data_IF_862457079013
#
_entry.id   IF_862457079013
#
_cell.length_a   1.000
_cell.length_b   1.000
_cell.length_c   1.000
_cell.angle_alpha   90.00
_cell.angle_beta   90.00
_cell.angle_gamma   90.00
#
_symmetry.space_group_name_H-M   'P 1'
#
loop_
_entity.id
_entity.type
_entity.pdbx_description
1 polymer ?
#
# COMPACT_ATOMS: atom_id res chain seq x y z
N UNK A 1 4.26 -49.00 -3.70
CA UNK A 1 4.39 -47.73 -4.03
C UNK A 1 3.05 -46.95 -2.80
N UNK A 2 3.67 -46.96 -1.74
CA UNK A 2 3.01 -46.23 -0.58
C UNK A 2 1.76 -45.77 -0.48
N UNK A 3 0.23 -46.28 -0.22
CA UNK A 3 -1.12 -45.51 -0.03
C UNK A 3 -1.46 -44.76 1.03
N UNK A 4 -0.04 -44.99 2.74
CA UNK A 4 0.28 -44.28 3.09
C UNK A 4 0.90 -42.48 3.42
N UNK A 5 2.01 -42.47 1.96
CA UNK A 5 2.36 -41.71 1.49
C UNK A 5 1.44 -40.22 0.66
N UNK A 6 0.69 -41.15 -0.18
CA UNK A 6 -0.16 -39.84 -0.66
C UNK A 6 -1.47 -39.39 0.64
N UNK A 7 -1.99 -40.43 1.67
CA UNK A 7 -2.91 -39.09 2.05
C UNK A 7 -2.10 -38.55 3.67
N UNK A 8 -0.75 -38.50 3.78
CA UNK A 8 -0.04 -37.62 4.81
C UNK A 8 0.03 -36.43 3.57
N UNK A 9 0.05 -36.04 2.19
CA UNK A 9 0.81 -34.92 1.53
C UNK A 9 -0.87 -34.64 1.35
N UNK A 10 -1.77 -35.34 1.15
CA UNK A 10 -3.02 -34.73 1.19
C UNK A 10 -3.61 -34.06 2.32
N UNK A 11 -3.53 -34.66 3.64
CA UNK A 11 -4.00 -34.08 4.76
C UNK A 11 -2.82 -32.93 5.37
N UNK A 12 -1.75 -32.49 4.80
CA UNK A 12 -0.66 -31.28 4.54
C UNK A 12 -1.19 -30.61 4.02
N UNK A 13 -1.91 -30.47 2.98
CA UNK A 13 -2.27 -29.31 2.00
C UNK A 13 -3.38 -29.28 2.23
N UNK A 14 -4.32 -29.87 2.70
CA UNK A 14 -5.56 -29.23 3.29
C UNK A 14 -5.91 -28.34 4.35
N UNK A 15 -4.56 -29.21 5.13
CA UNK A 15 -4.17 -27.65 6.67
C UNK A 15 -3.61 -26.71 6.03
N UNK A 16 -3.31 -26.79 5.16
CA UNK A 16 -2.46 -25.68 4.41
C UNK A 16 -3.37 -24.57 3.76
N UNK A 17 -4.50 -24.60 2.75
CA UNK A 17 -5.67 -24.71 2.05
C UNK A 17 -6.49 -23.85 2.99
N UNK A 18 -6.68 -24.83 4.13
CA UNK A 18 -7.75 -24.65 5.39
C UNK A 18 -7.09 -22.78 6.40
N UNK A 19 -5.86 -22.92 6.55
CA UNK A 19 -5.31 -21.76 7.45
C UNK A 19 -4.67 -20.86 6.39
N UNK A 20 -4.66 -21.16 4.73
CA UNK A 20 -4.42 -19.99 3.99
C UNK A 20 -6.30 -19.26 3.99
N UNK A 21 -7.34 -20.15 3.34
CA UNK A 21 -8.34 -19.42 3.92
C UNK A 21 -9.25 -18.93 5.04
N UNK A 22 -8.37 -19.39 6.43
CA UNK A 22 -8.98 -18.46 7.60
C UNK A 22 -8.10 -17.40 7.41
N UNK A 23 -6.86 -16.99 7.03
CA UNK A 23 -5.83 -16.22 7.10
C UNK A 23 -6.13 -14.87 6.04
N UNK A 24 -6.78 -15.39 5.01
CA UNK A 24 -7.35 -14.61 4.13
C UNK A 24 -8.98 -14.38 4.71
N UNK A 25 -9.62 -14.75 5.67
CA UNK A 25 -10.91 -14.25 6.36
C UNK A 25 -10.70 -13.19 7.03
N UNK A 26 -9.53 -13.24 7.56
CA UNK A 26 -8.83 -11.68 8.51
C UNK A 26 -8.26 -10.53 7.90
N UNK A 27 -7.88 -10.19 6.55
CA UNK A 27 -7.98 -9.32 6.09
C UNK A 27 -9.08 -9.02 4.97
N UNK A 28 -8.92 -7.71 5.44
CA UNK A 28 -9.85 -7.03 4.62
C UNK A 28 -9.07 -5.18 4.41
N UNK A 29 -9.50 -5.00 2.95
CA UNK A 29 -8.82 -3.38 2.67
C UNK A 29 -10.55 -2.50 2.50
N UNK A 30 -10.62 -1.47 3.58
CA UNK A 30 -11.51 -0.29 2.88
C UNK A 30 -11.02 0.59 2.95
N UNK A 31 -12.02 1.60 2.09
CA UNK A 31 -11.92 3.48 2.14
C UNK A 31 -12.26 3.32 3.54
N UNK A 32 -11.42 3.97 4.49
CA UNK A 32 -11.85 4.81 5.50
C UNK A 32 -12.65 6.37 5.45
N UNK A 33 -13.46 5.88 6.36
CA UNK A 33 -14.31 7.26 6.34
C UNK A 33 -13.32 8.43 7.39
N UNK A 34 -14.09 9.69 6.87
CA UNK A 34 -13.05 11.23 7.74
C UNK A 34 -13.26 10.93 9.35
N UNK A 35 -14.30 10.32 9.47
CA UNK A 35 -14.63 9.88 11.03
C UNK A 35 -13.29 9.43 11.60
N UNK A 36 -12.44 8.24 11.15
CA UNK A 36 -11.89 7.44 11.18
C UNK A 36 -10.17 7.46 11.10
N UNK A 37 -10.03 9.45 10.75
CA UNK A 37 -8.86 10.09 10.20
C UNK A 37 -7.52 9.77 11.61
N UNK A 38 -7.88 9.72 12.58
CA UNK A 38 -7.53 9.75 13.75
C UNK A 38 -6.68 8.52 14.19
N UNK A 39 -6.78 6.82 13.39
CA UNK A 39 -6.48 6.16 13.21
C UNK A 39 -5.48 5.70 12.52
N UNK A 40 -5.55 6.86 11.70
CA UNK A 40 -4.67 6.93 10.14
C UNK A 40 -3.51 8.09 10.54
N UNK A 41 -3.79 8.84 11.77
CA UNK A 41 -2.77 9.67 12.46
C UNK A 41 -1.86 8.96 13.18
N UNK A 42 -2.29 7.76 13.79
CA UNK A 42 -1.88 7.34 14.91
C UNK A 42 -1.01 5.61 14.31
N UNK A 43 -1.79 5.47 13.17
CA UNK A 43 -0.60 4.59 11.99
C UNK A 43 0.76 5.56 11.55
N UNK A 44 0.81 6.36 11.54
CA UNK A 44 1.49 7.50 10.74
C UNK A 44 2.69 7.85 11.83
N UNK A 45 2.34 7.84 12.99
CA UNK A 45 3.10 8.10 13.81
C UNK A 45 3.76 7.06 14.69
N UNK A 46 3.50 6.10 14.11
CA UNK A 46 3.88 5.11 14.65
C UNK A 46 4.64 4.26 13.42
N UNK A 47 5.09 5.12 12.32
CA UNK A 47 5.63 4.76 10.96
C UNK A 47 6.80 5.50 10.77
N UNK A 48 5.91 6.53 10.29
CA UNK A 48 7.28 7.65 9.02
C UNK A 48 7.07 8.69 9.43
N UNK A 49 5.83 9.24 10.41
CA UNK A 49 5.90 10.18 11.14
C UNK A 49 5.55 11.25 9.92
N UNK A 50 5.23 11.01 8.91
CA UNK A 50 5.19 12.26 7.54
C UNK A 50 4.23 13.45 7.91
N UNK A 51 3.08 13.32 8.45
CA UNK A 51 2.10 14.37 8.74
C UNK A 51 1.68 14.58 10.06
N UNK A 52 0.98 15.70 10.33
CA UNK A 52 1.04 16.53 11.44
C UNK A 52 -0.88 15.90 11.56
N UNK A 53 -1.32 15.93 12.73
CA UNK A 53 -2.60 15.54 12.77
C UNK A 53 -3.51 16.65 12.05
N UNK A 54 -3.70 17.66 11.91
CA UNK A 54 -3.87 19.08 10.39
C UNK A 54 -3.91 18.46 9.34
N UNK A 55 -2.54 18.20 8.61
CA UNK A 55 -2.62 17.49 7.71
C UNK A 55 -3.85 16.23 7.58
N UNK A 56 -3.18 15.55 8.33
CA UNK A 56 -3.90 14.29 8.17
C UNK A 56 -6.10 14.84 7.82
N UNK A 57 -6.16 15.51 9.17
CA UNK A 57 -7.47 15.60 8.36
C UNK A 57 -7.65 16.27 7.42
N UNK A 58 -6.99 17.12 6.99
CA UNK A 58 -7.13 18.12 5.78
C UNK A 58 -6.94 16.80 4.56
N UNK A 59 -5.88 15.72 4.63
CA UNK A 59 -6.71 15.14 3.41
C UNK A 59 -7.79 14.63 3.04
N UNK A 60 -8.75 13.76 4.05
CA UNK A 60 -9.80 13.86 3.74
C UNK A 60 -10.76 14.84 3.15
N UNK A 61 -10.68 15.92 3.06
CA UNK A 61 -11.22 17.14 2.53
C UNK A 61 -10.98 17.53 0.69
N UNK A 62 -9.84 17.02 0.66
CA UNK A 62 -9.19 16.95 -0.76
C UNK A 62 -9.67 16.46 -1.70
N UNK A 63 -10.23 17.42 -2.56
CA UNK A 63 -11.09 16.61 -3.74
C UNK A 63 -10.21 15.73 -5.19
N UNK A 64 -10.90 14.50 -4.67
CA UNK A 64 -9.93 13.24 -5.66
C UNK A 64 -9.36 12.74 -4.47
N UNK A 65 -9.39 12.62 -3.68
CA UNK A 65 -8.47 12.08 -2.49
C UNK A 65 -8.83 10.80 -2.03
N UNK A 66 -8.32 9.82 -2.53
CA UNK A 66 -8.94 8.70 -1.09
C UNK A 66 -7.48 7.91 -0.46
N UNK A 67 -8.74 7.19 0.75
CA UNK A 67 -7.38 7.59 2.28
C UNK A 67 -8.20 5.73 1.96
N UNK A 68 -7.04 4.68 1.96
CA UNK A 68 -7.17 3.23 2.10
C UNK A 68 -6.33 2.75 2.99
N UNK A 69 -7.27 1.60 3.87
CA UNK A 69 -6.50 1.20 4.87
C UNK A 69 -6.78 -0.85 4.35
N UNK A 70 -5.25 -1.43 4.88
CA UNK A 70 -5.81 -2.95 5.19
C UNK A 70 -5.30 -3.00 6.75
N UNK A 71 -6.49 -3.99 6.76
CA UNK A 71 -7.04 -4.25 8.18
C UNK A 71 -6.43 -5.86 8.32
N UNK A 72 -6.21 -6.29 9.53
CA UNK A 72 -5.79 -7.56 9.89
C UNK A 72 -6.57 -7.83 10.92
N UNK A 73 -8.02 -8.50 11.33
CA UNK A 73 -8.73 -8.83 12.75
C UNK A 73 -9.47 -7.56 12.86
N UNK A 74 -9.51 -6.49 12.24
CA UNK A 74 -10.58 -5.27 12.32
C UNK A 74 -9.25 -4.15 12.94
N UNK A 75 -8.19 -4.24 12.89
CA UNK A 75 -6.89 -3.54 13.54
C UNK A 75 -6.42 -3.32 11.80
N UNK A 76 -5.84 -1.88 11.89
CA UNK A 76 -5.12 -0.84 10.37
C UNK A 76 -3.84 -1.28 11.12
N UNK A 77 -3.44 -1.79 9.67
CA UNK A 77 -1.92 -2.13 9.83
C UNK A 77 -0.94 -1.57 8.39
N UNK A 78 -1.89 -0.99 7.68
CA UNK A 78 -0.83 -0.18 6.94
C UNK A 78 -2.24 0.68 5.91
N UNK A 79 -1.98 2.15 5.59
CA UNK A 79 -2.23 2.62 4.75
C UNK A 79 -1.94 3.30 3.65
N UNK A 80 -2.52 3.53 2.10
CA UNK A 80 -1.99 4.33 1.66
C UNK A 80 -3.07 5.37 1.18
N UNK A 81 -2.65 6.99 1.21
CA UNK A 81 -3.61 8.10 0.22
C UNK A 81 -3.11 8.27 -1.15
N UNK A 82 -4.53 8.25 -2.27
CA UNK A 82 -4.23 8.37 -3.39
C UNK A 82 -4.89 9.75 -4.09
N UNK A 83 -4.58 10.72 -4.09
CA UNK A 83 -5.10 11.91 -5.25
C UNK A 83 -5.36 11.33 -6.99
N UNK A 84 -6.94 11.75 -7.29
CA UNK A 84 -6.92 11.30 -8.30
C UNK A 84 -7.49 12.85 -9.44
N UNK A 85 -6.90 13.11 -9.88
CA UNK A 85 -6.83 14.31 -11.19
C UNK A 85 -7.13 13.60 -12.31
N UNK A 86 -8.32 13.89 -12.81
CA UNK A 86 -8.72 13.35 -14.66
C UNK A 86 -8.42 12.24 -14.29
N UNK A 87 -7.11 11.67 -15.00
CA UNK A 87 -6.59 10.09 -15.63
C UNK A 87 -5.26 10.29 -15.03
N UNK A 88 -4.84 10.68 -14.33
CA UNK A 88 -3.77 10.48 -13.46
C UNK A 88 -4.16 10.52 -11.91
N UNK A 89 -3.35 9.39 -11.17
CA UNK A 89 -3.48 9.36 -9.58
C UNK A 89 -2.27 9.71 -8.90
N UNK A 90 -1.90 10.31 -7.96
CA UNK A 90 -0.89 10.41 -7.22
C UNK A 90 -1.18 9.70 -6.04
N UNK A 91 0.43 9.05 -5.29
CA UNK A 91 0.38 7.95 -4.16
C UNK A 91 1.29 9.75 -3.20
N UNK A 92 0.14 9.76 -2.02
CA UNK A 92 0.43 10.65 -1.76
C UNK A 92 1.36 10.21 0.02
N UNK A 93 0.51 9.17 -0.27
CA UNK A 93 1.45 8.28 1.34
C UNK A 93 1.35 6.96 1.31
N UNK A 94 1.89 5.87 1.36
CA UNK A 94 1.99 4.36 1.43
C UNK A 94 2.90 4.27 2.78
N UNK A 95 1.85 3.14 3.52
CA UNK A 95 3.26 2.89 5.19
C UNK A 95 2.18 1.40 5.50
N UNK A 96 3.10 0.56 5.85
CA UNK A 96 2.70 -0.42 6.90
C UNK A 96 3.43 -0.56 8.03
N UNK A 97 2.79 -1.12 9.09
CA UNK A 97 3.47 -0.79 10.25
C UNK A 97 4.21 -1.97 10.34
N UNK A 98 5.27 -1.94 10.93
CA UNK A 98 6.88 -2.20 10.86
C UNK A 98 6.69 -3.69 11.58
N UNK A 99 5.94 -4.33 12.12
CA UNK A 99 5.79 -5.61 12.74
C UNK A 99 5.27 -6.71 11.61
N UNK A 100 4.68 -5.79 10.76
CA UNK A 100 3.82 -6.43 9.24
C UNK A 100 4.86 -6.44 8.07
N UNK A 101 5.59 -5.95 7.97
CA UNK A 101 6.28 -5.20 6.98
C UNK A 101 7.19 -7.07 6.33
N UNK A 102 7.48 -6.88 4.90
CA UNK A 102 7.79 -8.19 4.34
C UNK A 102 7.27 -9.51 5.04
N UNK A 103 5.76 -9.27 4.91
CA UNK A 103 5.02 -10.05 5.14
C UNK A 103 3.69 -10.56 3.94
N UNK A 104 4.09 -9.41 2.92
CA UNK A 104 3.14 -9.74 1.66
C UNK A 104 1.69 -8.74 1.92
N UNK A 105 1.72 -8.13 2.75
CA UNK A 105 0.70 -7.21 2.72
C UNK A 105 0.80 -5.86 2.33
N UNK A 106 1.86 -5.27 2.30
CA UNK A 106 1.92 -4.12 0.95
C UNK A 106 1.91 -4.42 -0.01
N UNK A 107 2.25 -6.18 -0.67
CA UNK A 107 2.13 -6.13 -1.96
C UNK A 107 0.16 -6.02 -2.30
N UNK A 108 -0.57 -6.77 -1.20
CA UNK A 108 -1.80 -6.93 -1.21
C UNK A 108 -2.82 -5.45 -1.23
N UNK A 109 -2.16 -4.29 -0.39
CA UNK A 109 -2.33 -3.34 -0.35
C UNK A 109 -2.12 -2.46 -1.88
N UNK A 110 -0.73 -2.73 -2.50
CA UNK A 110 -0.28 -1.74 -3.69
C UNK A 110 -1.36 -2.56 -4.86
N UNK A 111 -1.61 -3.67 -4.85
CA UNK A 111 -2.42 -4.40 -6.00
C UNK A 111 -4.02 -3.98 -5.52
N UNK A 112 -4.30 -4.08 -4.80
CA UNK A 112 -6.28 -3.34 -4.85
C UNK A 112 -5.99 -1.64 -5.12
N UNK A 113 -4.72 -0.68 -4.84
CA UNK A 113 -4.71 0.33 -5.57
C UNK A 113 -4.40 0.07 -7.19
N UNK A 114 -3.72 -0.80 -7.53
CA UNK A 114 -3.49 -0.74 -9.04
C UNK A 114 -5.15 -1.22 -9.59
N UNK A 115 -5.79 -2.02 -8.80
CA UNK A 115 -7.24 -2.57 -9.37
C UNK A 115 -7.96 -1.30 -9.61
N UNK A 116 -8.05 -0.61 -8.32
CA UNK A 116 -9.17 0.41 -7.92
C UNK A 116 -8.51 1.40 -9.62
N UNK A 117 -7.15 2.01 -9.96
CA UNK A 117 -6.47 3.05 -11.28
C UNK A 117 -7.27 2.49 -12.26
N UNK A 118 -7.21 0.78 -12.50
CA UNK A 118 -7.55 0.19 -13.55
C UNK A 118 -8.87 0.34 -13.99
N UNK A 119 -9.70 0.44 -12.55
CA UNK A 119 -11.54 0.14 -12.94
C UNK A 119 -11.84 1.81 -13.32
N UNK A 120 -10.72 2.76 -12.48
CA UNK A 120 -11.37 4.28 -12.68
C UNK A 120 -10.75 4.38 -14.19
N UNK A 121 -9.92 3.70 -14.97
CA UNK A 121 -9.27 4.19 -16.33
C UNK A 121 -8.48 5.54 -16.51
N UNK A 122 -7.66 4.86 -14.74
CA UNK A 122 -6.67 6.01 -15.09
C UNK A 122 -5.44 5.61 -15.62
N UNK A 123 -4.67 6.47 -16.20
CA UNK A 123 -3.76 6.48 -17.38
C UNK A 123 -2.28 6.17 -16.55
N UNK A 124 -2.14 7.24 -15.40
CA UNK A 124 -0.82 7.24 -14.76
C UNK A 124 -1.11 7.34 -13.11
N UNK A 125 -0.16 6.27 -12.72
CA UNK A 125 0.03 6.68 -11.22
C UNK A 125 1.59 7.00 -10.73
N UNK A 126 1.33 7.92 -10.05
CA UNK A 126 2.65 8.63 -9.88
C UNK A 126 2.94 8.56 -8.19
N UNK A 127 4.59 8.72 -7.77
CA UNK A 127 4.72 8.77 -6.65
C UNK A 127 6.07 9.65 -6.40
N UNK A 128 6.68 10.04 -5.12
CA UNK A 128 7.34 10.60 -4.91
C UNK A 128 8.65 9.47 -3.64
N UNK A 129 9.89 9.37 -3.89
CA UNK A 129 10.28 8.53 -3.09
C UNK A 129 11.70 9.02 -2.55
N UNK A 130 12.07 9.16 -1.06
CA UNK A 130 13.33 9.35 -1.07
C UNK A 130 14.48 8.31 -1.78
N UNK A 131 15.79 8.42 -2.25
CA UNK A 131 16.68 8.59 -2.51
C UNK A 131 17.27 7.27 -1.81
N UNK A 132 17.38 7.69 -0.46
CA UNK A 132 17.95 6.64 0.31
C UNK A 132 16.73 6.03 0.94
N UNK A 133 15.78 6.04 0.65
CA UNK A 133 14.78 4.59 0.56
C UNK A 133 14.76 3.48 -0.37
N UNK A 134 16.16 3.07 -0.72
CA UNK A 134 16.35 1.61 -1.33
C UNK A 134 14.75 0.43 -0.66
N UNK A 135 14.42 0.52 0.06
CA UNK A 135 13.83 -0.71 0.44
C UNK A 135 12.29 -0.44 -0.38
N UNK A 136 11.71 0.71 -0.61
CA UNK A 136 10.86 1.42 -1.14
C UNK A 136 10.78 1.43 -2.74
N UNK A 137 11.89 1.68 -2.74
CA UNK A 137 12.29 1.64 -4.62
C UNK A 137 12.20 0.27 -5.08
N UNK A 138 13.09 -0.60 -4.22
CA UNK A 138 12.81 -2.26 -4.87
C UNK A 138 11.17 -2.69 -4.26
N UNK A 139 10.35 -2.31 -3.68
CA UNK A 139 9.28 -2.26 -3.74
C UNK A 139 8.51 -1.78 -5.08
N UNK A 140 8.77 -0.45 -5.25
CA UNK A 140 7.63 0.09 -6.31
C UNK A 140 8.18 -0.90 -7.83
N UNK A 141 9.60 -0.64 -7.96
CA UNK A 141 10.43 -1.92 -9.10
C UNK A 141 9.24 -2.81 -9.39
N UNK A 142 8.94 -3.57 -8.49
CA UNK A 142 8.45 -5.00 -8.52
C UNK A 142 6.91 -4.51 -9.11
N UNK A 143 6.43 -3.50 -8.86
CA UNK A 143 5.13 -3.22 -9.50
C UNK A 143 4.93 -2.28 -10.72
N UNK A 144 6.37 -2.13 -11.41
CA UNK A 144 6.42 -1.58 -12.61
C UNK A 144 6.31 -0.20 -12.81
N UNK A 145 7.13 0.68 -11.74
CA UNK A 145 7.09 1.97 -11.12
C UNK A 145 8.48 2.27 -11.72
N UNK A 146 8.39 3.13 -13.08
CA UNK A 146 9.54 3.36 -13.61
C UNK A 146 9.84 4.74 -13.24
N UNK A 147 11.51 5.54 -12.96
CA UNK A 147 11.89 6.47 -12.70
C UNK A 147 11.88 7.57 -13.38
N UNK A 148 11.05 8.14 -13.45
CA UNK A 148 11.14 9.74 -14.48
C UNK A 148 11.64 10.80 -14.49
N UNK A 149 12.07 11.13 -13.18
CA UNK A 149 12.73 12.26 -12.41
C UNK A 149 13.16 11.75 -11.33
N UNK A 150 13.62 13.83 -10.86
CA UNK A 150 14.29 13.32 -9.60
C UNK A 150 13.88 15.29 -9.12
N UNK A 151 13.85 15.64 -7.92
CA UNK A 151 13.45 16.87 -7.71
C UNK A 151 14.81 17.27 -6.86
N UNK A 152 15.63 17.48 -6.24
CA UNK A 152 17.24 17.54 -5.25
C UNK A 152 16.65 18.62 -4.71
N UNK A 153 17.61 17.98 -3.15
CA UNK A 153 17.09 18.50 -1.87
C UNK A 153 15.92 18.84 -1.73
N UNK A 154 14.58 17.58 -1.67
CA UNK A 154 13.25 17.49 -1.65
C UNK A 154 13.07 17.72 -0.27
N UNK A 155 13.35 16.75 0.47
CA UNK A 155 13.19 16.07 1.72
C UNK A 155 13.96 17.15 2.31
N UNK A 156 13.97 16.92 3.90
CA UNK A 156 14.43 17.73 5.03
C UNK A 156 15.63 17.32 5.66
N UNK A 157 16.27 16.59 5.22
CA UNK A 157 17.27 15.78 5.48
C UNK A 157 18.72 15.80 4.26
N UNK A 158 17.85 16.91 3.40
CA UNK A 158 18.80 17.28 2.22
C UNK A 158 18.78 16.17 1.15
N UNK A 159 18.08 15.01 1.36
CA UNK A 159 18.11 13.90 -0.14
C UNK A 159 16.88 14.52 -0.54
N UNK A 160 17.03 13.86 -2.02
CA UNK A 160 16.52 13.87 -3.32
C UNK A 160 15.26 12.97 -3.77
N UNK A 161 14.28 13.68 -3.88
CA UNK A 161 12.77 13.18 -4.00
C UNK A 161 13.21 12.04 -5.51
N UNK A 162 13.06 10.76 -5.32
CA UNK A 162 12.66 10.03 -7.38
C UNK A 162 11.33 10.18 -7.38
N UNK A 163 11.11 10.72 -8.71
CA UNK A 163 9.58 10.90 -8.79
C UNK A 163 9.42 9.37 -9.98
N UNK A 164 8.26 8.56 -9.49
CA UNK A 164 8.10 7.29 -10.32
C UNK A 164 6.78 7.68 -10.98
N UNK A 165 6.80 6.84 -12.21
CA UNK A 165 5.58 6.34 -12.78
C UNK A 165 5.23 5.12 -13.24
N UNK A 166 3.78 4.92 -12.93
CA UNK A 166 3.37 3.08 -13.24
C UNK A 166 2.37 3.63 -14.93
N UNK A 167 2.63 3.40 -15.46
CA UNK A 167 1.35 3.57 -16.80
C UNK A 167 0.60 2.71 -17.24
N UNK A 168 -0.67 2.96 -17.27
CA UNK A 168 -1.69 1.56 -17.45
C UNK A 168 -1.93 1.91 -19.41
N UNK A 169 -1.42 0.37 -19.46
CA UNK A 169 -1.71 1.02 -21.20
C UNK A 169 -3.68 0.16 -21.44
N UNK A 170 -3.86 0.36 -22.17
CA UNK A 170 -5.52 0.23 -23.01
C UNK A 170 -5.22 -0.75 -23.22
#
# INVERSE_FOLDING_TARGET
MNVKTSFLKNKINLKKIFREKIFTSMISIKEIDQKEFELCYELDSATICLWTKKQWQSEFYKSGTKVVAILLKKKIIGIYVVQTIIDEAQISYFSIKQKFRRKGYGSQLMTYLIKDCEKLNIKKLLLEVSETNSIAEIFYCKFNFLTVGRRKNYYKDGSDAVLKEKKFLK
#
